data_IF_709388666435
#
_entry.id   IF_709388666435
#
_cell.length_a   1.000
_cell.length_b   1.000
_cell.length_c   1.000
_cell.angle_alpha   90.00
_cell.angle_beta   90.00
_cell.angle_gamma   90.00
#
_symmetry.space_group_name_H-M   'P 1'
#
loop_
_entity.id
_entity.type
_entity.pdbx_description
1 polymer ?
#
# COMPACT_ATOMS: atom_id res chain seq x y z
N UNK A 1 8.19 -6.69 -9.23
CA UNK A 1 7.27 -6.09 -8.55
C UNK A 1 7.89 -5.57 -7.33
N UNK A 2 7.98 -4.43 -6.56
CA UNK A 2 8.14 -4.28 -5.00
C UNK A 2 6.99 -3.52 -4.91
N UNK A 3 5.97 -3.82 -3.98
CA UNK A 3 5.41 -2.64 -3.16
C UNK A 3 5.18 -2.32 -2.22
N UNK A 4 5.08 -1.39 -1.39
CA UNK A 4 4.91 -0.36 -0.95
C UNK A 4 4.08 -0.19 0.16
N UNK A 5 3.23 -1.38 0.22
CA UNK A 5 1.93 -1.80 1.42
C UNK A 5 2.62 -1.56 3.00
N UNK A 6 3.64 -1.98 3.58
CA UNK A 6 3.81 -1.62 4.56
C UNK A 6 4.40 -0.13 5.04
N UNK A 7 4.55 0.72 4.16
CA UNK A 7 4.95 1.84 3.98
C UNK A 7 3.97 3.18 4.13
N UNK A 8 2.93 2.68 3.25
CA UNK A 8 1.49 3.43 2.88
C UNK A 8 1.26 2.63 4.21
N UNK A 9 0.85 1.50 4.93
CA UNK A 9 0.05 1.38 6.10
C UNK A 9 0.70 1.60 7.06
N UNK A 10 1.63 2.35 7.70
CA UNK A 10 2.38 3.25 8.31
C UNK A 10 1.95 4.48 8.05
N UNK A 11 1.90 5.00 7.21
CA UNK A 11 1.75 6.93 6.96
C UNK A 11 0.34 7.11 6.84
N UNK A 12 -0.74 5.82 6.46
CA UNK A 12 -2.10 5.51 7.15
C UNK A 12 -2.27 5.67 8.44
N UNK A 13 -1.41 5.38 9.33
CA UNK A 13 -1.67 5.22 10.94
C UNK A 13 -2.12 3.81 11.17
N UNK A 14 -2.01 2.94 10.21
CA UNK A 14 -3.22 1.33 10.23
C UNK A 14 -2.11 0.12 10.39
N UNK A 15 -2.26 -1.05 11.40
CA UNK A 15 -1.58 -2.16 11.51
C UNK A 15 -1.88 -2.43 10.41
N UNK A 16 -0.50 -3.83 10.18
CA UNK A 16 -1.03 -4.59 8.95
C UNK A 16 -1.36 -5.64 9.66
N UNK A 17 -1.63 -6.02 10.71
CA UNK A 17 -2.62 -6.89 11.68
C UNK A 17 -4.19 -6.42 11.30
N UNK A 18 -4.62 -5.45 11.44
CA UNK A 18 -5.84 -4.81 10.96
C UNK A 18 -6.33 -5.07 9.83
N UNK A 19 -5.29 -4.72 9.22
CA UNK A 19 -5.56 -5.09 7.31
C UNK A 19 -5.88 -6.45 7.01
N UNK A 20 -5.15 -7.41 7.65
CA UNK A 20 -5.01 -8.83 7.40
C UNK A 20 -6.75 -9.50 8.25
N UNK A 21 -6.94 -9.02 9.48
CA UNK A 21 -8.19 -8.65 9.87
C UNK A 21 -9.25 -8.43 9.05
N UNK A 22 -9.12 -7.39 8.51
CA UNK A 22 -10.20 -6.76 7.55
C UNK A 22 -10.71 -7.77 6.14
N UNK A 23 -9.39 -8.34 5.83
CA UNK A 23 -9.50 -9.37 4.79
C UNK A 23 -9.72 -10.95 4.83
N UNK A 24 -10.03 -10.94 6.30
CA UNK A 24 -10.21 -12.49 6.86
C UNK A 24 -9.20 -13.80 6.26
N UNK A 25 -7.59 -12.95 6.56
CA UNK A 25 -6.77 -13.39 6.04
C UNK A 25 -5.68 -13.49 7.72
N UNK A 26 -4.62 -14.43 7.71
CA UNK A 26 -3.59 -14.44 8.51
C UNK A 26 -2.60 -13.28 8.05
N UNK A 27 -1.94 -13.18 9.54
CA UNK A 27 -0.71 -11.65 9.05
C UNK A 27 -0.07 -12.83 7.96
N UNK A 28 0.72 -13.78 8.54
CA UNK A 28 1.69 -14.56 7.29
C UNK A 28 1.11 -14.38 6.22
N UNK A 29 -0.30 -14.89 5.68
CA UNK A 29 -1.23 -15.17 4.71
C UNK A 29 -0.84 -14.07 3.66
N UNK A 30 -1.13 -12.71 4.31
CA UNK A 30 -0.90 -11.23 3.87
C UNK A 30 0.62 -11.55 2.96
N UNK A 31 1.18 -11.45 3.87
CA UNK A 31 2.78 -11.06 3.53
C UNK A 31 3.13 -11.91 2.94
N UNK A 32 2.78 -13.50 2.41
CA UNK A 32 3.41 -14.26 1.39
C UNK A 32 2.49 -13.87 -0.06
N UNK A 33 0.97 -13.33 0.25
CA UNK A 33 0.19 -13.12 -0.82
C UNK A 33 0.53 -11.90 -1.66
N UNK A 34 1.34 -10.72 -1.14
CA UNK A 34 1.90 -9.35 -1.31
C UNK A 34 3.71 -9.80 -1.67
N UNK A 35 4.11 -10.68 -1.25
CA UNK A 35 6.00 -10.30 -1.97
C UNK A 35 5.99 -11.36 -2.98
N UNK A 36 5.16 -12.59 -3.20
CA UNK A 36 5.26 -13.35 -3.60
C UNK A 36 3.66 -13.45 -5.09
N UNK A 37 4.39 -12.62 -6.57
CA UNK A 37 3.53 -12.52 -7.18
C UNK A 37 2.14 -12.18 -6.74
N UNK A 38 2.09 -10.51 -6.38
CA UNK A 38 0.50 -10.46 -6.28
C UNK A 38 -0.69 -10.11 -7.13
N UNK A 39 -1.89 -11.14 -7.01
CA UNK A 39 -2.48 -10.47 -8.54
C UNK A 39 -2.94 -9.11 -8.02
N UNK A 40 -3.37 -8.29 -9.13
CA UNK A 40 -4.12 -7.44 -8.80
C UNK A 40 -5.39 -6.73 -8.08
N UNK A 41 -6.21 -7.67 -7.95
CA UNK A 41 -7.36 -7.88 -7.20
C UNK A 41 -6.78 -8.45 -5.31
N UNK A 42 -5.37 -8.71 -5.45
CA UNK A 42 -4.71 -8.75 -3.93
C UNK A 42 -4.31 -7.29 -3.83
N UNK A 43 -3.88 -6.84 -4.89
CA UNK A 43 -3.10 -5.46 -4.43
C UNK A 43 -4.02 -3.74 -3.90
N UNK A 44 -5.59 -4.62 -5.01
CA UNK A 44 -6.46 -3.48 -4.80
C UNK A 44 -7.59 -4.07 -3.41
N UNK A 45 -7.97 -5.14 -3.15
CA UNK A 45 -8.03 -5.44 -1.58
C UNK A 45 -7.69 -5.35 -0.75
N UNK A 46 -5.98 -4.71 -0.71
CA UNK A 46 -5.62 -4.22 1.07
C UNK A 46 -5.41 -3.05 0.34
N UNK A 47 -5.44 -1.94 -0.71
CA UNK A 47 -5.55 -0.70 -1.03
C UNK A 47 -6.80 -0.06 -0.13
N UNK A 48 -7.91 -1.22 -0.85
CA UNK A 48 -9.20 -0.70 -0.01
C UNK A 48 -9.47 -1.22 1.72
N UNK A 49 -8.45 -2.11 2.37
CA UNK A 49 -8.64 -2.32 3.57
C UNK A 49 -7.57 -1.43 4.52
N UNK A 50 -6.34 -0.50 3.90
CA UNK A 50 -5.73 0.40 4.02
C UNK A 50 -6.44 2.09 4.18
N UNK A 51 -7.34 1.66 3.12
CA UNK A 51 -8.07 3.35 2.62
C UNK A 51 -6.73 4.02 1.79
N UNK A 52 -6.45 3.60 0.58
CA UNK A 52 -5.71 4.15 0.07
C UNK A 52 -5.42 4.16 -1.75
N UNK A 53 -5.47 4.65 -2.32
CA UNK A 53 -5.23 4.55 -3.85
C UNK A 53 -4.22 2.79 -4.15
N UNK A 54 -5.09 2.47 -5.02
CA UNK A 54 -3.89 1.46 -5.44
C UNK A 54 -2.46 1.75 -5.99
N UNK A 55 -2.41 2.54 -6.23
CA UNK A 55 -1.10 2.91 -7.22
C UNK A 55 -0.03 3.77 -5.72
N UNK A 56 -0.73 4.15 -4.85
CA UNK A 56 0.34 4.30 -3.43
C UNK A 56 1.04 2.48 -3.11
N UNK A 57 0.42 1.93 -3.40
CA UNK A 57 1.01 0.71 -2.86
C UNK A 57 1.54 0.10 -4.14
N UNK A 58 2.30 0.41 -5.30
CA UNK A 58 3.58 0.01 -6.62
C UNK A 58 4.62 1.27 -6.52
N UNK A 59 5.20 0.51 -6.13
CA UNK A 59 6.90 1.63 -6.65
C UNK A 59 6.29 2.59 -7.85
N UNK A 60 7.37 3.46 -7.72
CA UNK A 60 7.79 4.07 -8.74
C UNK A 60 8.78 3.93 -9.48
N UNK A 61 8.75 4.30 -11.18
CA UNK A 61 10.57 4.21 -11.49
C UNK A 61 11.29 5.68 -11.35
N UNK A 62 12.14 4.99 -11.63
CA UNK A 62 13.48 6.26 -11.67
C UNK A 62 12.97 7.69 -12.02
N UNK A 63 13.62 8.72 -11.45
CA UNK A 63 12.80 9.96 -11.56
C UNK A 63 11.42 10.15 -11.00
N UNK A 64 10.45 9.44 -10.62
CA UNK A 64 9.25 9.58 -10.10
C UNK A 64 9.64 9.73 -8.46
N UNK A 65 8.75 10.19 -7.74
CA UNK A 65 8.15 9.69 -6.10
C UNK A 65 6.77 9.64 -5.92
N UNK A 66 6.06 9.08 -4.98
CA UNK A 66 4.80 9.57 -3.89
C UNK A 66 5.40 10.78 -3.73
N UNK A 67 3.67 11.76 -4.11
CA UNK A 67 4.01 13.23 -2.93
C UNK A 67 2.87 12.82 -1.93
N UNK A 68 3.31 13.43 -0.65
CA UNK A 68 2.35 13.68 0.21
C UNK A 68 2.20 15.46 0.63
N UNK A 69 0.59 15.63 1.20
CA UNK A 69 0.97 16.85 1.65
C UNK A 69 1.75 16.79 3.15
N UNK A 70 2.34 17.93 3.49
CA UNK A 70 2.99 17.68 5.15
C UNK A 70 2.60 17.99 6.07
N UNK A 71 1.23 18.22 5.66
CA UNK A 71 0.17 19.23 7.06
C UNK A 71 -0.97 17.95 6.97
N UNK A 72 -1.68 17.71 5.94
CA UNK A 72 -3.29 16.65 5.71
C UNK A 72 -2.44 15.41 5.70
N UNK A 73 -0.94 14.53 5.33
CA UNK A 73 -1.00 13.53 4.73
C UNK A 73 -1.65 13.18 3.34
N UNK A 74 -2.75 13.83 2.77
CA UNK A 74 -2.92 13.79 1.72
C UNK A 74 -1.97 13.12 0.63
N UNK A 75 -2.30 12.18 -0.40
CA UNK A 75 -1.79 11.41 -1.43
C UNK A 75 -2.02 12.88 -2.22
N UNK A 76 -0.74 13.24 -3.03
CA UNK A 76 -0.80 13.93 -4.43
C UNK A 76 -0.58 13.60 -5.27
N UNK A 77 -0.21 11.85 -5.27
CA UNK A 77 0.13 11.93 -6.55
C UNK A 77 1.33 11.03 -6.80
N UNK A 78 1.65 10.73 -8.00
CA UNK A 78 2.91 10.17 -8.29
C UNK A 78 3.69 11.29 -9.39
N UNK A 79 4.60 11.96 -9.11
CA UNK A 79 5.17 13.28 -9.64
C UNK A 79 6.67 13.06 -9.65
N UNK A 80 6.67 13.65 -10.87
CA UNK A 80 8.32 13.89 -11.21
C UNK A 80 9.58 14.49 -10.08
N UNK A 81 10.40 13.94 -10.01
CA UNK A 81 11.09 14.31 -8.44
C UNK A 81 11.91 15.63 -9.03
#
# INVERSE_FOLDING_TARGET
MKLLFKEVAKRKNIELGKVAEKIGISYPSLFKRMNNNPKFSSIQEIANAIGCEIHELIETSEGYAHFYDDKTGEWLGIRKK
#
